data_IF_617939613565
#
_entry.id   IF_617939613565
#
_cell.length_a   1.000
_cell.length_b   1.000
_cell.length_c   1.000
_cell.angle_alpha   90.00
_cell.angle_beta   90.00
_cell.angle_gamma   90.00
#
_symmetry.space_group_name_H-M   'P 1'
#
loop_
_entity.id
_entity.type
_entity.pdbx_description
1 polymer ?
#
# COMPACT_ATOMS: atom_id res chain seq x y z
N UNK A 1 26.55 -28.31 -10.16
CA UNK A 1 25.26 -28.21 -10.71
C UNK A 1 24.93 -26.72 -9.31
N UNK A 2 25.46 -26.82 -8.00
CA UNK A 2 24.82 -25.93 -6.85
C UNK A 2 25.12 -24.78 -6.86
N UNK A 3 26.62 -24.53 -7.64
CA UNK A 3 27.99 -23.06 -7.57
C UNK A 3 27.41 -21.84 -8.64
N UNK A 4 26.57 -22.74 -9.51
CA UNK A 4 25.96 -21.74 -10.96
C UNK A 4 24.60 -20.97 -10.37
N UNK A 5 24.12 -21.47 -9.22
CA UNK A 5 22.91 -20.90 -9.02
C UNK A 5 23.31 -19.40 -7.62
N UNK A 6 24.48 -20.07 -6.82
CA UNK A 6 24.58 -19.13 -6.17
C UNK A 6 25.30 -17.69 -6.75
N UNK A 7 26.38 -17.64 -7.60
CA UNK A 7 26.86 -16.62 -8.72
C UNK A 7 25.39 -15.93 -9.17
N UNK A 8 24.56 -15.97 -9.70
CA UNK A 8 23.26 -15.94 -10.53
C UNK A 8 22.84 -15.34 -9.24
N UNK A 9 22.01 -15.45 -8.18
CA UNK A 9 21.57 -14.77 -7.09
C UNK A 9 22.54 -13.64 -6.58
N UNK A 10 23.99 -13.98 -6.14
CA UNK A 10 24.38 -12.41 -6.04
C UNK A 10 25.16 -11.43 -7.08
N UNK A 11 25.20 -11.85 -8.22
CA UNK A 11 24.95 -10.84 -8.85
C UNK A 11 23.53 -9.90 -9.18
N UNK A 12 22.19 -10.50 -9.44
CA UNK A 12 21.26 -10.20 -9.13
C UNK A 12 20.93 -8.61 -7.48
N UNK A 13 21.54 -9.49 -6.88
CA UNK A 13 21.72 -8.37 -5.50
C UNK A 13 22.56 -7.34 -5.81
N UNK A 14 23.61 -7.30 -6.23
CA UNK A 14 24.57 -5.91 -6.61
C UNK A 14 23.83 -4.87 -7.34
N UNK A 15 22.93 -5.86 -8.51
CA UNK A 15 22.62 -4.34 -9.41
C UNK A 15 21.17 -3.90 -8.02
N UNK A 16 21.22 -4.27 -7.31
CA UNK A 16 19.99 -3.55 -6.54
C UNK A 16 20.11 -3.08 -5.65
N UNK A 17 21.28 -2.67 -5.21
CA UNK A 17 22.04 -1.88 -4.13
C UNK A 17 23.51 -0.88 -4.85
N UNK A 18 23.33 -0.34 -5.90
CA UNK A 18 24.37 0.85 -6.65
C UNK A 18 23.59 1.63 -6.75
N UNK A 19 23.40 2.60 -5.75
CA UNK A 19 22.10 3.89 -5.21
C UNK A 19 22.74 5.28 -6.62
N UNK A 20 24.11 4.55 -7.12
CA UNK A 20 24.60 5.87 -8.31
C UNK A 20 24.25 5.68 -9.62
N UNK A 21 23.39 4.51 -9.60
CA UNK A 21 22.92 4.38 -11.08
C UNK A 21 21.58 5.09 -11.28
N UNK A 22 21.01 6.21 -11.20
CA UNK A 22 20.29 7.06 -10.96
C UNK A 22 20.10 7.55 -13.25
N UNK A 23 20.39 6.54 -13.51
CA UNK A 23 19.95 6.83 -15.09
C UNK A 23 18.60 7.35 -15.35
N UNK A 24 18.39 8.60 -15.55
CA UNK A 24 17.16 9.01 -16.03
C UNK A 24 16.11 8.63 -16.25
N UNK A 25 16.64 7.15 -16.90
CA UNK A 25 15.78 6.29 -17.60
C UNK A 25 14.59 5.76 -16.40
N UNK A 26 15.21 5.36 -15.43
CA UNK A 26 14.04 4.74 -14.26
C UNK A 26 13.06 6.37 -14.40
N UNK A 27 13.54 7.53 -14.49
CA UNK A 27 12.36 8.17 -13.79
C UNK A 27 11.18 8.43 -14.43
N UNK A 28 11.59 8.28 -16.08
CA UNK A 28 10.62 8.31 -16.69
C UNK A 28 9.63 6.83 -16.65
N UNK A 29 10.02 5.67 -16.14
CA UNK A 29 8.92 4.72 -15.69
C UNK A 29 8.58 4.69 -14.52
N UNK A 30 8.35 5.53 -13.45
CA UNK A 30 7.64 5.89 -12.53
C UNK A 30 6.47 6.99 -12.69
N UNK A 31 5.69 7.52 -13.51
CA UNK A 31 5.10 8.69 -13.15
C UNK A 31 4.54 9.35 -11.94
N UNK A 32 4.70 10.81 -11.58
CA UNK A 32 3.87 11.32 -10.20
C UNK A 32 2.44 10.55 -10.22
N UNK A 33 2.18 10.69 -8.37
CA UNK A 33 0.79 10.10 -8.67
C UNK A 33 0.02 11.60 -8.86
N UNK A 34 -1.20 11.61 -9.89
CA UNK A 34 -2.14 12.09 -10.34
C UNK A 34 -3.65 12.24 -8.77
N UNK A 35 -3.68 13.36 -9.16
CA UNK A 35 -4.92 13.33 -8.22
C UNK A 35 -6.17 13.03 -8.91
N UNK A 36 -6.45 12.58 -9.93
CA UNK A 36 -7.61 11.59 -10.24
C UNK A 36 -7.32 9.78 -9.91
N UNK A 37 -5.82 9.61 -9.34
CA UNK A 37 -5.87 8.30 -9.11
C UNK A 37 -6.15 8.32 -7.18
N UNK A 38 -5.89 9.25 -6.42
CA UNK A 38 -5.73 9.51 -5.38
C UNK A 38 -7.37 9.68 -4.97
N UNK A 39 -7.83 10.56 -5.72
CA UNK A 39 -9.59 10.43 -5.87
C UNK A 39 -9.71 9.21 -6.12
N UNK A 40 -10.04 8.95 -6.89
CA UNK A 40 -9.97 7.09 -7.28
C UNK A 40 -10.38 6.17 -5.94
N UNK A 41 -9.19 6.24 -5.64
CA UNK A 41 -8.38 5.71 -4.48
C UNK A 41 -9.61 6.05 -2.93
N UNK A 42 -9.23 7.41 -2.41
CA UNK A 42 -10.73 7.49 -1.88
C UNK A 42 -11.93 7.45 -1.76
N UNK A 43 -12.92 7.18 -2.94
CA UNK A 43 -13.95 7.30 -3.49
C UNK A 43 -14.48 5.43 -3.29
N UNK A 44 -13.54 4.57 -3.71
CA UNK A 44 -12.92 3.15 -3.78
C UNK A 44 -12.69 3.01 -2.11
N UNK A 45 -12.73 3.55 -1.09
CA UNK A 45 -12.45 3.19 0.80
C UNK A 45 -13.65 2.95 0.84
N UNK A 46 -13.85 1.79 1.75
CA UNK A 46 -15.31 1.80 2.49
C UNK A 46 -15.63 2.29 3.63
N UNK A 47 -16.33 3.84 4.10
CA UNK A 47 -16.72 3.90 4.79
C UNK A 47 -17.40 3.27 6.08
N UNK A 48 -17.50 4.07 7.18
CA UNK A 48 -18.00 3.87 8.42
C UNK A 48 -17.41 1.94 8.97
N UNK A 49 -15.99 2.38 8.84
CA UNK A 49 -15.42 1.29 9.45
C UNK A 49 -14.29 2.06 10.69
N UNK A 50 -13.71 1.40 11.74
CA UNK A 50 -13.00 2.14 12.90
C UNK A 50 -11.57 2.98 12.32
N UNK A 51 -11.53 4.21 12.44
CA UNK A 51 -10.68 4.86 12.55
C UNK A 51 -8.92 4.19 12.78
N UNK A 52 -7.88 4.90 11.98
CA UNK A 52 -6.65 4.37 12.86
C UNK A 52 -5.79 4.94 13.80
N UNK A 53 -5.01 4.86 14.19
CA UNK A 53 -4.47 5.85 15.26
C UNK A 53 -3.93 7.12 15.35
N UNK A 54 -4.79 7.92 14.03
CA UNK A 54 -4.72 8.82 13.66
C UNK A 54 -5.90 9.62 14.58
N UNK A 55 -7.44 9.03 15.11
CA UNK A 55 -8.16 8.94 15.30
C UNK A 55 -9.18 9.80 14.07
N UNK A 56 -8.99 9.77 12.92
CA UNK A 56 -9.34 10.37 12.09
C UNK A 56 -10.39 9.62 11.10
N UNK A 57 -12.43 10.25 11.64
CA UNK A 57 -13.21 9.00 10.96
C UNK A 57 -12.88 9.42 9.19
N UNK A 58 -13.31 7.53 8.67
CA UNK A 58 -13.33 8.05 7.36
C UNK A 58 -14.45 9.15 6.71
N UNK A 59 -15.16 9.44 7.17
CA UNK A 59 -16.97 10.33 7.13
C UNK A 59 -16.09 11.90 6.66
N UNK A 60 -15.13 12.19 7.45
CA UNK A 60 -14.16 13.52 7.52
C UNK A 60 -14.08 13.47 5.84
N UNK A 61 -13.62 12.78 5.82
CA UNK A 61 -12.98 12.99 3.77
C UNK A 61 -14.30 13.22 2.95
N UNK A 62 -14.96 12.88 3.41
CA UNK A 62 -16.38 12.34 2.51
C UNK A 62 -16.87 14.13 2.63
N UNK A 63 -17.03 14.24 3.81
CA UNK A 63 -17.79 16.16 3.86
C UNK A 63 -16.51 17.12 3.28
N UNK A 64 -15.26 17.07 3.52
CA UNK A 64 -13.88 17.69 2.54
C UNK A 64 -14.13 17.42 1.44
N UNK A 65 -14.65 16.15 0.67
CA UNK A 65 -14.62 15.92 -1.00
C UNK A 65 -13.21 16.70 -1.55
N UNK A 66 -13.38 17.62 -2.66
CA UNK A 66 -12.21 18.17 -3.37
C UNK A 66 -11.17 18.45 -2.58
N UNK A 67 -11.03 19.05 -1.38
CA UNK A 67 -9.97 19.78 -0.55
C UNK A 67 -9.31 18.37 0.24
N UNK A 68 -10.15 17.44 0.30
CA UNK A 68 -9.71 15.94 1.18
C UNK A 68 -8.91 15.65 0.50
N UNK A 69 -9.12 15.33 -0.75
CA UNK A 69 -8.36 15.58 -2.65
C UNK A 69 -7.13 15.72 -2.17
N UNK A 70 -7.04 16.84 -2.55
CA UNK A 70 -5.76 18.02 -2.88
C UNK A 70 -5.09 17.21 -1.61
N UNK A 71 -5.17 17.54 -0.50
CA UNK A 71 -4.36 17.70 0.80
C UNK A 71 -3.80 16.41 0.50
N UNK A 72 -4.64 15.16 0.44
CA UNK A 72 -3.78 13.87 0.47
C UNK A 72 -3.10 13.48 -1.27
N UNK A 73 -3.56 14.11 -2.15
CA UNK A 73 -2.63 14.28 -3.25
C UNK A 73 -1.46 14.48 -2.55
N UNK A 74 -1.34 15.88 -2.22
CA UNK A 74 -0.01 16.59 -2.21
C UNK A 74 1.12 15.82 -1.26
N UNK A 75 0.73 14.75 -0.07
CA UNK A 75 1.03 13.85 0.77
C UNK A 75 1.18 12.79 -0.08
N UNK A 76 1.02 12.64 -0.53
CA UNK A 76 0.96 11.37 -1.70
C UNK A 76 2.52 11.61 -2.71
N UNK A 77 2.23 12.96 -3.26
CA UNK A 77 3.44 12.96 -3.93
C UNK A 77 5.14 13.29 -2.85
N UNK A 78 4.60 13.74 -1.83
CA UNK A 78 5.49 13.92 -0.84
C UNK A 78 6.24 12.38 -0.95
N UNK A 79 5.32 11.73 -0.53
CA UNK A 79 5.85 9.88 -0.33
C UNK A 79 6.53 9.71 -1.19
N UNK A 80 5.89 9.96 -2.83
CA UNK A 80 6.54 9.55 -3.75
C UNK A 80 7.84 9.81 -4.29
N UNK A 81 8.40 11.19 -4.01
CA UNK A 81 9.68 11.48 -3.84
C UNK A 81 10.40 11.40 -3.36
N UNK A 82 10.33 11.03 -1.59
CA UNK A 82 11.47 11.25 -0.51
C UNK A 82 11.05 9.68 -0.54
N UNK A 83 10.28 9.25 -0.44
CA UNK A 83 9.99 7.41 -0.16
C UNK A 83 9.99 7.61 1.36
N UNK A 84 9.67 8.57 2.02
CA UNK A 84 9.11 8.59 3.47
C UNK A 84 7.64 8.78 3.68
N UNK A 85 7.59 7.74 4.26
CA UNK A 85 6.43 7.83 5.03
C UNK A 85 6.08 8.49 6.51
N UNK A 86 4.52 9.73 6.79
CA UNK A 86 4.75 9.95 7.68
C UNK A 86 4.37 9.04 9.21
N UNK A 87 5.53 9.09 10.12
CA UNK A 87 5.37 7.97 11.59
C UNK A 87 4.03 7.75 11.95
N UNK A 88 2.36 8.46 11.32
CA UNK A 88 1.64 7.65 11.94
C UNK A 88 0.73 7.05 11.16
N UNK A 89 1.15 7.05 9.82
CA UNK A 89 0.90 6.20 8.50
C UNK A 89 1.62 4.85 8.84
N UNK A 90 2.43 4.50 9.47
CA UNK A 90 3.58 2.96 9.92
C UNK A 90 2.92 2.87 10.98
N UNK A 91 1.97 2.68 12.25
CA UNK A 91 1.12 2.38 13.04
C UNK A 91 -0.10 2.10 12.48
N UNK A 92 -0.17 0.86 13.19
CA UNK A 92 -1.41 0.10 13.21
C UNK A 92 -2.31 -0.08 14.52
N UNK A 93 -3.37 -0.02 14.73
CA UNK A 93 -4.32 -0.10 16.46
C UNK A 93 -4.77 -1.70 15.87
N UNK A 94 -4.35 -2.54 17.32
CA UNK A 94 -4.58 -3.84 16.83
C UNK A 94 -6.02 -4.28 17.40
N UNK A 95 -7.36 -4.49 17.33
CA UNK A 95 -8.04 -4.60 18.22
C UNK A 95 -8.49 -6.28 18.39
N UNK A 96 -8.19 -6.95 19.24
CA UNK A 96 -8.70 -8.39 19.65
C UNK A 96 -10.73 -8.41 19.33
N UNK A 97 -10.87 -9.24 17.90
CA UNK A 97 -12.43 -9.73 18.15
C UNK A 97 -12.54 -11.33 18.50
N UNK A 98 -13.40 -11.62 19.58
CA UNK A 98 -13.88 -12.45 20.83
C UNK A 98 -14.68 -13.36 19.22
N UNK A 99 -13.79 -14.86 19.02
CA UNK A 99 -14.31 -15.90 18.25
C UNK A 99 -15.43 -16.14 19.09
N UNK A 100 -16.21 -17.59 18.43
CA UNK A 100 -17.20 -18.29 19.07
C UNK A 100 -16.36 -19.25 20.48
N UNK A 101 -16.43 -19.55 21.20
CA UNK A 101 -16.20 -20.09 22.59
C UNK A 101 -15.59 -19.27 23.71
N UNK A 102 -14.33 -20.10 24.64
CA UNK A 102 -14.22 -19.19 25.55
C UNK A 102 -13.40 -18.48 25.89
N UNK A 103 -13.85 -16.97 26.47
CA UNK A 103 -13.19 -15.44 25.92
C UNK A 103 -11.95 -15.29 26.97
N UNK A 104 -11.67 -16.61 28.00
CA UNK A 104 -10.41 -16.70 28.55
C UNK A 104 -9.07 -17.03 27.75
N UNK A 105 -9.30 -17.61 26.93
CA UNK A 105 -8.25 -18.54 25.79
C UNK A 105 -8.13 -17.43 24.45
N UNK A 106 -6.63 -16.74 24.96
CA UNK A 106 -6.12 -16.25 23.91
C UNK A 106 -5.96 -16.44 22.01
N UNK A 107 -5.94 -17.65 21.77
CA UNK A 107 -6.56 -18.81 20.81
C UNK A 107 -7.78 -18.25 20.29
N UNK A 108 -8.68 -17.58 21.31
CA UNK A 108 -10.25 -17.34 20.89
C UNK A 108 -10.24 -15.91 19.90
N UNK A 109 -9.00 -15.20 19.64
CA UNK A 109 -9.10 -13.96 19.46
C UNK A 109 -8.84 -14.06 17.76
N UNK A 110 -9.37 -13.21 16.91
CA UNK A 110 -8.83 -12.88 15.67
C UNK A 110 -8.16 -11.15 15.83
N UNK A 111 -7.06 -10.84 15.64
CA UNK A 111 -6.45 -9.36 15.73
C UNK A 111 -6.73 -8.68 14.50
N UNK A 112 -7.62 -7.48 14.12
CA UNK A 112 -7.57 -6.94 13.22
C UNK A 112 -6.86 -5.68 13.37
N UNK A 113 -5.83 -5.11 12.13
CA UNK A 113 -5.37 -4.29 12.12
C UNK A 113 -5.93 -3.06 11.40
N UNK A 114 -6.00 -1.81 12.65
CA UNK A 114 -6.13 -0.49 11.56
C UNK A 114 -5.05 0.47 11.11
N UNK A 115 -5.67 0.75 10.31
CA UNK A 115 -4.56 1.65 9.87
C UNK A 115 -5.37 3.09 9.46
N UNK A 116 -4.40 4.09 9.39
CA UNK A 116 -5.14 5.39 9.15
C UNK A 116 -6.00 5.38 7.79
N UNK A 117 -6.77 6.25 7.89
CA UNK A 117 -7.68 6.13 6.33
C UNK A 117 -6.69 6.69 5.38
N UNK A 118 -6.19 8.31 5.41
CA UNK A 118 -5.19 8.44 4.66
C UNK A 118 -3.94 7.37 3.99
N UNK A 119 -3.43 6.59 4.89
CA UNK A 119 -2.21 5.74 4.40
C UNK A 119 -3.46 4.67 3.74
N UNK A 120 -4.63 3.95 4.40
CA UNK A 120 -5.39 3.41 2.95
C UNK A 120 -5.55 3.92 1.74
N UNK A 121 -5.73 5.38 1.50
CA UNK A 121 -5.77 6.13 0.12
C UNK A 121 -4.46 6.00 -0.49
N UNK A 122 -3.48 5.64 -0.09
CA UNK A 122 -1.42 5.62 -0.59
C UNK A 122 -1.27 4.16 -1.01
N UNK A 123 -1.92 3.40 -0.40
CA UNK A 123 -1.69 1.48 -0.34
C UNK A 123 -2.48 1.38 -1.70
N UNK A 124 -4.05 1.96 -1.72
CA UNK A 124 -4.95 1.63 -2.76
C UNK A 124 -4.52 2.35 -4.03
N UNK A 125 -3.64 3.32 -4.35
CA UNK A 125 -3.18 3.75 -5.60
C UNK A 125 -2.10 2.86 -5.67
N UNK A 126 -0.96 2.52 -4.71
CA UNK A 126 0.13 1.88 -4.79
C UNK A 126 -0.39 0.13 -5.44
N UNK A 127 -1.65 -0.41 -5.16
CA UNK A 127 -1.95 -1.62 -5.50
C UNK A 127 -2.52 -1.42 -6.74
N UNK A 128 -3.13 -0.13 -7.38
CA UNK A 128 -3.66 -0.48 -8.61
C UNK A 128 -2.02 -0.27 -9.61
N UNK A 129 -1.33 0.89 -9.54
CA UNK A 129 -0.37 0.74 -10.08
C UNK A 129 0.51 -0.60 -10.50
N UNK A 130 0.80 -1.14 -8.74
CA UNK A 130 1.35 -2.95 -9.16
C UNK A 130 0.48 -3.92 -9.76
N UNK A 131 -0.48 -3.77 -9.90
CA UNK A 131 -1.68 -4.40 -10.13
C UNK A 131 -1.69 -4.56 -11.72
N UNK A 132 -1.45 -3.19 -12.37
CA UNK A 132 -1.48 -3.20 -13.83
C UNK A 132 0.12 -3.75 -14.11
N UNK A 133 1.14 -3.42 -13.60
CA UNK A 133 2.41 -4.10 -13.40
C UNK A 133 2.22 -6.25 -13.45
N UNK A 134 2.15 -6.46 -12.22
CA UNK A 134 1.81 -7.79 -12.12
C UNK A 134 0.89 -8.25 -13.19
N UNK A 135 0.06 -7.88 -13.75
CA UNK A 135 -1.31 -8.61 -14.74
C UNK A 135 -0.12 -8.68 -15.78
N UNK A 136 0.69 -7.34 -16.24
CA UNK A 136 1.28 -7.98 -17.28
C UNK A 136 2.90 -8.67 -17.17
N UNK A 137 3.64 -8.92 -16.23
CA UNK A 137 5.18 -9.45 -16.25
C UNK A 137 4.11 -11.29 -15.57
N UNK A 138 2.96 -11.37 -15.39
CA UNK A 138 2.96 -12.49 -14.10
C UNK A 138 2.45 -13.88 -15.48
N UNK A 139 3.15 -14.92 -15.34
CA UNK A 139 2.41 -16.16 -16.38
C UNK A 139 1.15 -16.35 -16.32
N UNK A 140 0.32 -16.38 -17.04
CA UNK A 140 -1.24 -17.17 -17.31
C UNK A 140 -1.66 -18.53 -16.13
N UNK A 141 -0.73 -19.40 -15.75
CA UNK A 141 -0.79 -20.61 -15.01
C UNK A 141 -0.79 -19.87 -13.22
N UNK A 142 -0.92 -19.13 -13.59
CA UNK A 142 -0.28 -17.87 -12.03
C UNK A 142 -1.71 -17.44 -11.16
N UNK A 143 -2.97 -18.32 -10.85
CA UNK A 143 -4.01 -18.38 -10.37
C UNK A 143 -4.49 -17.05 -9.33
N UNK A 144 -3.77 -17.25 -8.34
CA UNK A 144 -3.83 -16.65 -7.00
C UNK A 144 -3.25 -14.73 -7.30
N UNK A 145 -4.14 -14.12 -6.60
CA UNK A 145 -4.50 -12.61 -6.71
C UNK A 145 -4.94 -12.43 -8.13
N UNK A 146 -4.93 -12.88 -8.78
CA UNK A 146 -5.59 -12.68 -9.90
C UNK A 146 -7.25 -11.94 -10.30
N UNK A 147 -7.46 -10.56 -10.02
CA UNK A 147 -8.62 -10.56 -10.13
C UNK A 147 -8.97 -11.20 -11.69
N UNK A 148 -10.70 -11.91 -10.83
CA UNK A 148 -11.27 -12.12 -12.47
C UNK A 148 -11.37 -14.02 -12.47
N UNK A 149 -10.07 -14.80 -11.65
CA UNK A 149 -10.25 -16.33 -11.84
C UNK A 149 -10.45 -16.55 -10.60
#
# INVERSE_FOLDING_TARGET
>A
MARIHRRTIQKKKKDFHNPDNHDGVIIHLEPDILECEVKWALESITMNKGSGGDGIPGELFQILKEDAVKVLHSICQQIWKTQQWPQDWKRSVFIPIPKKGNAQECSNYLTIALISHASKVMLKTLQARLQQHVNRELPDVQAGFRKGR
#
